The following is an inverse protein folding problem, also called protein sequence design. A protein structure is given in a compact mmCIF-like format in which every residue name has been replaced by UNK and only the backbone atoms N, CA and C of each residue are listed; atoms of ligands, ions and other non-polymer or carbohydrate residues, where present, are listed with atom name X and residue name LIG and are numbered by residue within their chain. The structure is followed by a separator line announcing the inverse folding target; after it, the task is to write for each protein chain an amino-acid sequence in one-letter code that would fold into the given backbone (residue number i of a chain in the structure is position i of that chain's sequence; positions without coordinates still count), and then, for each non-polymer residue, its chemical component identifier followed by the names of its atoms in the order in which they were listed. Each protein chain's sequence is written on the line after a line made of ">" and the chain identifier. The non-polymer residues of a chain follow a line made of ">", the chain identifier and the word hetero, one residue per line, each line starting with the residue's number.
data_IF_029592489973
#
_entry.id   IF_029592489973
#
_cell.length_a   1.000
_cell.length_b   1.000
_cell.length_c   1.000
_cell.angle_alpha   90.00
_cell.angle_beta   90.00
_cell.angle_gamma   90.00
#
_symmetry.space_group_name_H-M   'P 1'
#
loop_
_entity.id
_entity.type
_entity.pdbx_description
1 polymer ?
#
# COMPACT_ATOMS: atom_id res chain seq x y z
N UNK A 1 7.06 -5.33 -9.19
CA UNK A 1 6.20 -5.41 -10.81
C UNK A 1 4.50 -5.65 -10.21
N UNK A 2 4.35 -6.39 -8.97
CA UNK A 2 3.45 -6.81 -8.55
C UNK A 2 2.43 -6.30 -8.12
N UNK A 3 2.63 -5.15 -7.31
CA UNK A 3 1.60 -4.18 -6.60
C UNK A 3 1.02 -3.22 -7.62
N UNK A 4 1.19 -3.08 -8.80
CA UNK A 4 -0.43 -2.23 -9.61
C UNK A 4 -1.34 -3.26 -10.16
N UNK A 5 -0.72 -4.36 -10.29
CA UNK A 5 -1.53 -5.80 -11.29
C UNK A 5 -2.52 -6.01 -9.82
N UNK A 6 -2.26 -6.33 -8.90
CA UNK A 6 -2.76 -6.51 -7.41
C UNK A 6 -3.96 -5.39 -7.27
N UNK A 7 -3.68 -4.05 -7.52
CA UNK A 7 -4.30 -3.55 -7.44
C UNK A 7 -5.53 -2.94 -7.95
N UNK A 8 -5.21 -3.32 -9.44
CA UNK A 8 -6.06 -3.45 -10.60
C UNK A 8 -7.47 -4.44 -10.31
N UNK A 9 -6.73 -6.01 -10.13
CA UNK A 9 -7.58 -6.93 -9.72
C UNK A 9 -8.52 -6.46 -8.03
N UNK A 10 -8.24 -6.18 -7.48
CA UNK A 10 -9.12 -5.55 -6.52
C UNK A 10 -9.99 -4.34 -6.77
N UNK A 11 -9.87 -3.54 -7.69
CA UNK A 11 -10.96 -2.92 -8.02
C UNK A 11 -11.56 -3.25 -8.65
N UNK A 12 -11.14 -4.51 -9.55
CA UNK A 12 -12.62 -5.59 -10.59
C UNK A 12 -12.96 -6.17 -9.39
N UNK A 13 -12.66 -6.39 -8.10
CA UNK A 13 -13.29 -7.35 -6.96
C UNK A 13 -14.72 -6.32 -6.61
N UNK A 14 -14.28 -4.96 -6.25
CA UNK A 14 -15.36 -4.15 -5.80
C UNK A 14 -16.72 -4.15 -6.38
N UNK A 15 -17.94 -3.56 -6.01
CA UNK A 15 -18.78 -3.34 -6.30
C UNK A 15 -19.13 -1.73 -6.75
N UNK A 16 -19.44 -1.13 -7.58
CA UNK A 16 -19.20 0.67 -8.23
C UNK A 16 -20.09 1.04 -6.43
N UNK A 17 -18.97 1.98 -6.02
CA UNK A 17 -19.39 2.68 -4.68
C UNK A 17 -18.29 2.16 -3.53
N UNK A 18 -18.38 0.85 -3.98
CA UNK A 18 -17.42 0.02 -3.12
C UNK A 18 -16.05 0.89 -2.30
N UNK A 19 -15.42 0.29 -1.57
CA UNK A 19 -14.43 1.39 -0.76
C UNK A 19 -13.19 0.29 -0.83
N UNK A 20 -11.76 0.55 -0.97
CA UNK A 20 -10.67 0.26 -0.49
C UNK A 20 -9.70 0.75 0.25
N UNK A 21 -9.73 0.37 1.42
CA UNK A 21 -8.89 0.70 2.70
C UNK A 21 -7.76 0.24 2.13
N UNK A 22 -6.33 0.48 2.53
CA UNK A 22 -5.10 0.03 2.29
C UNK A 22 -4.40 1.18 2.89
N UNK A 23 -2.80 0.06 3.58
CA UNK A 23 -1.72 0.85 4.56
C UNK A 23 -1.04 0.39 3.29
N UNK A 24 0.08 1.38 3.55
CA UNK A 24 1.46 1.02 2.51
C UNK A 24 2.55 1.78 3.21
N UNK A 25 3.73 1.48 2.77
CA UNK A 25 4.92 2.18 3.35
C UNK A 25 5.08 3.66 2.92
N UNK A 26 5.37 4.84 3.89
CA UNK A 26 5.35 6.08 3.44
C UNK A 26 6.76 6.30 2.74
N UNK A 27 7.86 5.87 2.95
CA UNK A 27 9.07 5.85 2.03
C UNK A 27 9.37 4.82 1.13
N UNK A 28 9.60 4.42 -0.07
CA UNK A 28 10.03 3.14 -0.62
C UNK A 28 11.16 2.75 0.45
N UNK A 29 11.08 1.50 0.63
CA UNK A 29 11.78 0.64 1.11
C UNK A 29 12.12 -1.12 0.40
N UNK A 30 13.19 -1.39 0.25
CA UNK A 30 13.45 -2.72 -0.15
C UNK A 30 14.63 -3.87 0.57
N UNK A 31 14.40 -4.57 1.19
CA UNK A 31 15.69 -5.20 2.23
C UNK A 31 15.04 -6.47 2.87
N UNK A 32 16.33 -6.49 3.54
CA UNK A 32 15.70 -8.13 4.37
C UNK A 32 16.07 -7.92 5.80
N UNK A 33 15.05 -7.96 6.77
CA UNK A 33 15.45 -8.19 8.18
C UNK A 33 15.74 -9.48 8.17
N UNK A 34 17.12 -9.96 9.19
CA UNK A 34 17.55 -11.17 9.29
C UNK A 34 16.70 -11.74 10.49
N UNK A 35 15.77 -11.33 11.34
CA UNK A 35 15.94 -11.71 12.52
C UNK A 35 14.52 -10.94 12.80
N UNK A 36 13.43 -10.98 12.19
CA UNK A 36 11.99 -9.95 12.06
C UNK A 36 11.44 -10.83 13.37
N UNK A 37 10.79 -9.93 14.58
CA UNK A 37 10.27 -10.71 15.28
C UNK A 37 11.23 -11.85 16.50
N UNK A 38 12.69 -11.76 15.95
CA UNK A 38 13.22 -12.94 16.40
C UNK A 38 13.02 -13.83 16.49
N UNK A 39 12.35 -14.53 15.45
CA UNK A 39 12.09 -15.56 14.35
C UNK A 39 13.38 -16.57 13.92
N UNK A 40 14.51 -15.92 13.75
CA UNK A 40 15.76 -16.34 13.17
C UNK A 40 15.40 -17.04 12.04
N UNK A 41 14.51 -16.59 10.90
CA UNK A 41 14.65 -16.73 9.42
C UNK A 41 14.42 -15.18 8.95
N UNK A 42 14.79 -14.77 7.82
CA UNK A 42 15.01 -14.02 7.17
C UNK A 42 13.83 -13.46 6.49
N UNK A 43 13.26 -11.90 6.79
CA UNK A 43 11.92 -11.10 6.45
C UNK A 43 12.44 -10.41 5.15
N UNK A 44 11.81 -10.66 4.25
CA UNK A 44 11.81 -9.87 3.19
C UNK A 44 10.97 -8.79 2.40
N UNK A 45 10.72 -7.24 2.39
CA UNK A 45 10.30 -6.16 1.97
C UNK A 45 10.37 -5.78 0.59
N UNK A 46 9.58 -5.48 0.24
CA UNK A 46 9.19 -4.45 -0.89
C UNK A 46 8.61 -3.58 -1.03
N UNK A 47 8.33 -2.43 -0.72
CA UNK A 47 7.29 -1.27 -0.88
C UNK A 47 7.56 0.26 -1.72
N UNK A 48 6.40 0.49 -2.90
CA UNK A 48 6.93 1.98 -2.93
C UNK A 48 6.74 3.03 -1.92
N UNK A 49 6.87 4.33 -2.58
CA UNK A 49 6.64 4.88 -1.55
C UNK A 49 5.09 5.80 -1.41
N UNK A 50 4.58 6.59 -0.49
CA UNK A 50 3.21 7.02 -0.87
C UNK A 50 2.99 7.81 -1.99
N UNK A 51 3.64 8.43 -3.23
CA UNK A 51 3.18 8.76 -4.33
C UNK A 51 3.18 8.25 -4.96
N UNK A 52 3.81 7.08 -5.62
CA UNK A 52 3.80 5.94 -6.39
C UNK A 52 2.69 5.12 -5.58
N UNK A 53 2.42 5.02 -4.60
CA UNK A 53 1.26 4.12 -4.15
C UNK A 53 -0.21 4.96 -5.06
N UNK A 54 -0.53 5.86 -4.41
CA UNK A 54 -1.31 7.03 -5.03
C UNK A 54 -1.12 7.11 -6.26
N UNK A 55 -0.34 6.98 -6.99
CA UNK A 55 -0.41 7.07 -8.50
C UNK A 55 -0.85 5.57 -9.12
N UNK A 56 -0.78 4.62 -8.55
CA UNK A 56 -1.28 2.81 -8.86
C UNK A 56 -2.81 2.87 -8.20
N UNK A 57 -2.91 3.25 -7.08
CA UNK A 57 -4.57 3.35 -6.61
C UNK A 57 -4.93 4.16 -8.35
N UNK A 58 -5.11 4.99 -8.38
CA UNK A 58 -5.76 5.76 -9.26
C UNK A 58 -5.94 5.44 -10.63
N UNK A 59 -4.21 4.54 -11.10
CA UNK A 59 -4.16 4.09 -12.17
C UNK A 59 -5.21 2.69 -12.09
N UNK A 60 -5.31 1.60 -10.73
CA UNK A 60 -6.41 1.02 -11.22
C UNK A 60 -7.09 1.36 -11.01
N UNK A 61 -8.00 2.60 -11.42
CA UNK A 61 -9.31 3.03 -11.28
C UNK A 61 -10.17 3.07 -10.13
N UNK A 62 -9.55 3.44 -8.98
CA UNK A 62 -10.13 3.87 -8.02
C UNK A 62 -9.55 5.41 -7.78
N UNK A 63 -10.48 6.13 -7.12
CA UNK A 63 -10.26 7.22 -6.41
C UNK A 63 -10.15 7.36 -5.17
N UNK A 64 -8.60 8.11 -4.69
CA UNK A 64 -8.27 8.46 -3.70
C UNK A 64 -9.06 9.66 -2.81
N UNK A 65 -10.08 9.57 -1.53
CA UNK A 65 -10.88 9.67 -1.46
C UNK A 65 -10.37 10.87 -0.13
N UNK A 66 -9.42 9.71 0.75
CA UNK A 66 -8.48 10.29 1.58
C UNK A 66 -6.89 9.40 1.83
N UNK A 67 -5.92 10.45 2.50
CA UNK A 67 -5.02 10.12 2.89
C UNK A 67 -4.52 10.18 3.89
N UNK A 68 -4.04 9.54 5.06
CA UNK A 68 -3.13 9.74 5.99
C UNK A 68 -1.53 9.49 6.25
N UNK A 69 -1.49 9.85 7.06
CA UNK A 69 0.22 9.22 7.52
C UNK A 69 0.13 9.19 9.14
N UNK A 70 0.36 7.72 8.77
CA UNK A 70 0.01 7.30 10.11
C UNK A 70 1.43 6.80 10.97
N UNK A 71 2.11 7.78 11.97
CA UNK A 71 3.29 7.46 12.21
C UNK A 71 4.05 5.89 13.12
N UNK A 72 5.18 5.63 12.97
CA UNK A 72 5.41 3.74 13.08
C UNK A 72 7.06 4.54 13.87
N UNK A 73 7.15 4.56 14.72
CA UNK A 73 8.64 4.60 15.64
C UNK A 73 9.57 6.18 14.89
N UNK A 74 10.43 5.94 13.72
CA UNK A 74 11.28 7.10 13.34
C UNK A 74 10.18 7.39 11.97
N UNK A 75 9.59 6.55 11.35
CA UNK A 75 8.90 6.21 9.79
C UNK A 75 7.65 6.61 10.20
N UNK A 76 6.77 5.87 9.30
CA UNK A 76 5.45 5.78 9.22
C UNK A 76 4.91 4.73 7.86
N UNK A 77 3.89 5.21 8.11
CA UNK A 77 2.84 4.72 6.88
C UNK A 77 1.83 5.38 6.43
N UNK A 78 1.84 4.78 4.85
CA UNK A 78 0.26 6.12 4.53
C UNK A 78 -1.22 5.27 4.31
N UNK A 79 -2.13 5.57 4.85
CA UNK A 79 -3.44 5.38 4.62
C UNK A 79 -4.46 5.45 3.74
N UNK A 80 -4.60 5.01 2.59
CA UNK A 80 -5.55 5.15 2.18
C UNK A 80 -6.66 5.24 2.06
N UNK A 81 -7.98 5.66 1.56
CA UNK A 81 -9.19 5.64 1.61
C UNK A 81 -9.54 5.86 0.04
N UNK A 82 -10.06 4.59 -0.55
CA UNK A 82 -10.57 4.93 -2.11
C UNK A 82 -11.56 4.26 -2.50
N UNK A 83 -12.20 4.65 -3.48
CA UNK A 83 -13.89 4.14 -3.22
C UNK A 83 -13.51 3.90 -5.33
N UNK A 84 -14.31 2.81 -5.46
CA UNK A 84 -14.29 2.67 -7.08
C UNK A 84 -15.89 3.13 -7.72
N UNK A 85 -16.04 4.36 -8.07
CA UNK A 85 -16.73 5.36 -8.65
C UNK A 85 -17.62 4.14 -9.36
#
# INVERSE_FOLDING_TARGET
>A
DEQLPLLRKVAGWLRPGGWFLGTTGHRAWTGVDEDWLGGGTPMWWSHADVATNRRWITQAGLVVEQEEFVPEGENGHALFWARRR
#
